data_IF_794914444826
#
_entry.id   IF_794914444826
#
_cell.length_a   1.000
_cell.length_b   1.000
_cell.length_c   1.000
_cell.angle_alpha   90.00
_cell.angle_beta   90.00
_cell.angle_gamma   90.00
#
_symmetry.space_group_name_H-M   'P 1'
#
loop_
_entity.id
_entity.type
_entity.pdbx_description
1 polymer ?
#
# COMPACT_ATOMS: atom_id res chain seq x y z
N UNK A 1 12.90 -16.46 17.35
CA UNK A 1 11.65 -17.52 17.32
C UNK A 1 12.16 -18.12 15.85
N UNK A 2 11.22 -19.21 15.56
CA UNK A 2 11.73 -20.54 14.35
C UNK A 2 10.86 -19.40 13.44
N UNK A 3 11.15 -19.48 11.99
CA UNK A 3 10.51 -19.75 11.12
C UNK A 3 9.25 -19.99 10.82
N UNK A 4 8.33 -19.94 10.32
CA UNK A 4 6.85 -20.64 9.88
C UNK A 4 7.29 -21.61 8.64
N UNK A 5 8.45 -21.52 7.96
CA UNK A 5 8.67 -22.33 6.80
C UNK A 5 10.53 -21.63 6.26
N UNK A 6 10.81 -22.86 5.68
CA UNK A 6 12.11 -22.83 5.68
C UNK A 6 12.56 -21.51 4.16
N UNK A 7 13.29 -20.87 4.33
CA UNK A 7 13.52 -19.76 3.49
C UNK A 7 13.43 -20.32 1.46
N UNK A 8 12.45 -19.64 1.03
CA UNK A 8 12.26 -20.25 -0.72
C UNK A 8 11.32 -21.43 -0.51
N UNK A 9 10.95 -22.16 0.55
CA UNK A 9 9.96 -23.08 0.35
C UNK A 9 8.34 -22.77 0.31
N UNK A 10 8.10 -21.64 1.00
CA UNK A 10 6.91 -21.26 0.70
C UNK A 10 6.20 -19.57 0.50
N UNK A 11 5.19 -19.56 0.61
CA UNK A 11 4.82 -17.79 0.42
C UNK A 11 3.65 -17.95 1.67
N UNK A 12 3.88 -16.65 2.51
CA UNK A 12 3.04 -16.08 3.29
C UNK A 12 3.09 -14.54 3.29
N UNK A 13 1.47 -13.63 3.53
CA UNK A 13 1.51 -12.90 4.17
C UNK A 13 2.20 -12.20 5.44
N UNK A 14 2.73 -10.98 5.19
CA UNK A 14 3.94 -10.94 6.08
C UNK A 14 3.97 -9.09 6.74
N UNK A 15 3.13 -8.83 7.33
CA UNK A 15 3.06 -7.30 7.64
C UNK A 15 4.48 -6.91 8.26
N UNK A 16 4.98 -7.91 9.27
CA UNK A 16 6.95 -8.40 9.60
C UNK A 16 7.99 -7.83 8.76
N UNK A 17 7.24 -9.03 7.44
CA UNK A 17 8.56 -8.99 6.30
C UNK A 17 8.54 -7.38 5.54
N UNK A 18 7.33 -6.52 5.68
CA UNK A 18 7.55 -5.22 4.89
C UNK A 18 8.20 -3.52 5.83
N UNK A 19 8.13 -4.91 7.48
CA UNK A 19 8.52 -3.40 8.87
C UNK A 19 10.39 -3.75 8.46
N UNK A 20 10.53 -4.84 7.94
CA UNK A 20 12.21 -5.27 7.55
C UNK A 20 12.53 -4.50 6.37
N UNK A 21 11.69 -4.74 5.29
CA UNK A 21 12.43 -3.80 3.96
C UNK A 21 12.17 -2.28 4.32
N UNK A 22 11.07 -2.03 5.47
CA UNK A 22 11.54 -0.16 5.67
C UNK A 22 12.55 0.17 6.68
N UNK A 23 13.18 -0.49 7.27
CA UNK A 23 14.07 -0.66 7.50
C UNK A 23 15.44 -0.93 7.18
N UNK A 24 15.62 -2.02 6.26
CA UNK A 24 16.24 -1.90 5.00
C UNK A 24 16.22 -0.49 4.25
N UNK A 25 15.73 -0.22 3.66
CA UNK A 25 15.38 1.56 3.49
C UNK A 25 16.08 2.40 3.75
N UNK A 26 15.72 2.13 5.50
CA UNK A 26 16.59 3.34 6.38
C UNK A 26 18.29 3.27 5.99
N UNK A 27 18.19 1.83 6.37
CA UNK A 27 19.95 1.51 6.37
C UNK A 27 20.55 2.09 5.06
N UNK A 28 20.08 1.47 4.46
CA UNK A 28 20.76 1.75 2.74
C UNK A 28 21.01 2.90 2.60
N UNK A 29 20.00 3.63 2.58
CA UNK A 29 19.85 5.30 2.07
C UNK A 29 19.91 6.20 3.37
N UNK A 30 20.69 5.94 4.35
CA UNK A 30 20.55 7.09 5.57
C UNK A 30 19.49 8.18 5.87
N UNK A 31 18.56 7.89 5.20
CA UNK A 31 17.20 8.72 5.64
C UNK A 31 16.31 8.12 6.14
N UNK A 32 15.26 8.32 6.93
CA UNK A 32 14.16 7.74 7.45
C UNK A 32 13.15 7.37 6.48
N UNK A 33 12.10 6.08 6.69
CA UNK A 33 11.54 5.73 6.17
C UNK A 33 10.40 6.92 5.04
N UNK A 34 10.10 7.99 6.55
CA UNK A 34 9.12 8.76 5.73
C UNK A 34 9.92 10.13 5.01
N UNK A 35 10.81 10.17 5.21
CA UNK A 35 11.50 11.06 4.49
C UNK A 35 11.93 10.35 2.76
N UNK A 36 12.43 9.09 2.82
CA UNK A 36 12.61 8.08 1.70
C UNK A 36 11.11 8.11 0.91
N UNK A 37 10.34 7.83 1.63
CA UNK A 37 9.29 7.73 0.31
C UNK A 37 8.65 9.34 0.43
N UNK A 38 8.57 9.85 0.69
CA UNK A 38 8.39 11.56 0.30
C UNK A 38 9.05 11.52 -0.39
N UNK A 39 10.09 11.72 -0.46
CA UNK A 39 11.39 12.19 -1.34
C UNK A 39 11.57 11.50 -2.63
N UNK A 40 11.08 10.51 -2.87
CA UNK A 40 11.84 9.24 -3.75
C UNK A 40 10.46 8.57 -4.11
N UNK A 41 9.65 8.95 -3.84
CA UNK A 41 7.96 8.19 -4.37
C UNK A 41 6.75 9.13 -4.57
N UNK A 42 6.91 9.95 -3.04
CA UNK A 42 4.91 10.31 -3.50
C UNK A 42 5.66 12.23 -4.19
N UNK A 43 6.85 12.61 -4.10
CA UNK A 43 7.43 13.87 -5.07
C UNK A 43 7.50 13.68 -6.38
N UNK A 44 7.98 12.60 -6.25
CA UNK A 44 8.49 12.19 -8.12
C UNK A 44 7.02 11.50 -8.80
N UNK A 45 6.02 11.57 -8.19
CA UNK A 45 4.25 10.85 -8.75
C UNK A 45 4.00 11.85 -8.45
N UNK A 46 4.04 13.10 -7.91
CA UNK A 46 3.25 14.70 -8.47
C UNK A 46 2.03 14.28 -6.78
N UNK A 47 2.52 13.22 -5.77
CA UNK A 47 1.64 13.23 -4.63
C UNK A 47 1.89 13.88 -3.86
N UNK A 48 0.74 15.13 -3.52
CA UNK A 48 0.91 16.35 -2.28
C UNK A 48 0.27 16.14 -1.46
N UNK A 49 -0.91 14.97 -1.74
CA UNK A 49 -1.32 15.08 -0.44
C UNK A 49 -1.89 13.43 0.48
N UNK A 50 -0.27 12.69 -0.11
CA UNK A 50 0.21 11.42 0.70
C UNK A 50 1.36 11.49 1.50
N UNK A 51 1.22 11.30 2.29
CA UNK A 51 2.48 10.82 3.65
C UNK A 51 2.39 9.57 4.40
N UNK A 52 3.24 9.86 5.26
CA UNK A 52 3.42 9.11 6.68
C UNK A 52 2.28 9.46 7.51
N UNK A 53 1.45 9.00 8.17
CA UNK A 53 1.39 8.76 9.25
C UNK A 53 1.96 8.56 10.38
N UNK A 54 1.87 10.09 11.48
CA UNK A 54 2.39 9.98 12.38
C UNK A 54 1.54 10.33 13.57
N UNK A 55 1.58 10.12 14.75
CA UNK A 55 0.53 10.70 15.66
C UNK A 55 0.18 12.13 15.62
N UNK A 56 1.08 12.48 15.80
CA UNK A 56 1.55 14.41 15.63
C UNK A 56 1.30 15.17 14.51
N UNK A 57 1.24 14.40 13.04
CA UNK A 57 1.07 14.90 12.44
C UNK A 57 -0.42 15.62 11.86
N UNK A 58 -0.81 17.10 11.84
CA UNK A 58 -1.55 17.34 11.57
C UNK A 58 -2.27 17.50 9.60
N UNK A 59 -2.46 16.58 9.62
CA UNK A 59 -3.20 15.97 7.90
C UNK A 59 -4.41 16.88 8.00
N UNK A 60 -4.34 17.57 6.90
CA UNK A 60 -5.64 18.64 6.55
C UNK A 60 -6.20 18.09 5.44
N UNK A 61 -8.06 18.17 6.54
CA UNK A 61 -9.10 17.55 5.50
C UNK A 61 -9.12 15.98 5.16
N UNK A 62 -8.35 15.74 7.02
CA UNK A 62 -8.60 14.23 6.94
C UNK A 62 -9.77 13.64 7.03
N UNK A 63 -10.20 12.79 6.49
CA UNK A 63 -11.66 11.95 6.69
C UNK A 63 -11.36 11.11 8.41
N UNK A 64 -12.03 11.63 9.19
CA UNK A 64 -12.03 10.36 10.70
C UNK A 64 -12.81 8.77 10.44
N UNK A 65 -11.73 8.20 10.76
CA UNK A 65 -12.15 6.89 10.87
C UNK A 65 -13.06 6.60 11.74
N UNK A 66 -14.27 5.55 11.54
CA UNK A 66 -15.68 5.21 11.71
C UNK A 66 -15.64 3.64 12.39
N UNK A 67 -16.39 3.03 13.23
CA UNK A 67 -16.18 1.44 13.40
C UNK A 67 -17.75 1.43 13.32
N UNK A 68 -18.59 0.13 13.09
CA UNK A 68 -19.95 0.05 13.43
C UNK A 68 -20.11 -0.93 14.55
N UNK A 69 -21.03 -0.63 15.40
CA UNK A 69 -21.08 -1.52 16.58
C UNK A 69 -22.56 -1.42 16.78
N UNK A 70 -23.16 -2.49 17.73
CA UNK A 70 -24.70 -3.06 18.08
C UNK A 70 -25.25 -1.39 17.99
N UNK A 71 -25.19 -0.25 18.73
CA UNK A 71 -25.57 0.33 19.27
C UNK A 71 -25.36 1.90 17.95
N UNK A 72 -24.66 1.66 16.86
CA UNK A 72 -24.70 2.57 15.58
C UNK A 72 -22.83 2.95 15.73
N UNK A 73 -23.01 3.68 14.83
CA UNK A 73 -21.27 3.90 14.31
C UNK A 73 -20.58 5.17 15.63
N UNK A 74 -19.48 4.18 15.61
CA UNK A 74 -18.74 5.49 16.43
C UNK A 74 -17.87 5.89 15.71
N UNK A 75 -17.10 6.94 16.25
CA UNK A 75 -15.83 7.24 15.88
C UNK A 75 -14.63 6.63 16.53
N UNK A 76 -13.93 5.79 15.35
CA UNK A 76 -12.71 5.26 16.40
C UNK A 76 -11.57 6.44 16.90
N UNK A 77 -11.74 5.75 17.42
CA UNK A 77 -10.41 6.63 17.83
C UNK A 77 -8.53 6.10 17.23
N UNK A 78 -7.83 7.16 17.36
CA UNK A 78 -6.49 7.17 16.50
C UNK A 78 -5.74 5.81 17.31
N UNK A 79 -5.64 4.96 16.73
CA UNK A 79 -4.73 3.99 17.16
C UNK A 79 -3.46 4.35 17.03
N UNK A 80 -2.22 3.94 17.87
CA UNK A 80 -1.01 4.23 17.89
C UNK A 80 -0.73 4.20 16.43
N UNK A 81 -0.37 4.43 15.44
CA UNK A 81 -0.16 4.45 13.87
C UNK A 81 1.32 4.49 14.05
N UNK A 82 2.46 4.37 14.86
CA UNK A 82 3.32 4.23 15.07
C UNK A 82 3.84 2.89 14.93
N UNK A 83 2.18 2.18 14.76
CA UNK A 83 2.72 0.70 14.19
C UNK A 83 2.57 0.38 12.88
N UNK A 84 1.82 1.15 12.14
CA UNK A 84 1.73 1.31 10.75
C UNK A 84 3.32 1.09 9.75
N UNK A 85 4.28 2.38 10.53
CA UNK A 85 5.07 2.47 9.96
C UNK A 85 5.80 1.93 8.56
N UNK A 86 5.99 0.81 8.09
CA UNK A 86 6.41 0.64 6.33
C UNK A 86 5.36 -0.36 5.98
N UNK A 87 4.71 -1.14 6.36
CA UNK A 87 3.63 -1.82 6.12
C UNK A 87 1.93 -1.70 6.14
N UNK A 88 1.95 -0.20 6.71
CA UNK A 88 0.49 -0.18 6.81
C UNK A 88 -0.15 1.58 6.92
N UNK A 89 1.14 2.51 7.39
CA UNK A 89 1.45 3.85 7.84
C UNK A 89 0.95 4.90 6.74
N UNK A 90 0.82 4.79 5.42
CA UNK A 90 0.49 5.70 4.73
C UNK A 90 -0.49 6.27 4.76
N UNK A 91 -1.11 7.59 4.41
CA UNK A 91 -1.79 8.20 4.05
C UNK A 91 -2.06 8.53 2.84
N UNK A 92 -3.46 8.40 1.71
CA UNK A 92 -3.82 9.67 0.25
C UNK A 92 -4.83 10.00 0.28
N UNK A 93 -5.10 10.31 -0.99
CA UNK A 93 -6.30 10.65 -1.57
C UNK A 93 -6.14 9.93 -2.85
N UNK A 94 -7.72 9.68 -3.55
CA UNK A 94 -7.69 8.82 -4.70
C UNK A 94 -7.20 9.47 -5.73
N UNK A 95 -7.06 10.77 -5.85
CA UNK A 95 -6.48 11.65 -6.92
C UNK A 95 -4.98 11.39 -6.94
N UNK A 96 -4.28 11.48 -5.69
CA UNK A 96 -2.91 10.94 -5.43
C UNK A 96 -2.58 9.71 -5.94
N UNK A 97 -3.37 8.33 -5.36
CA UNK A 97 -3.32 7.22 -5.77
C UNK A 97 -3.17 6.98 -7.38
N UNK A 98 -4.28 7.80 -7.90
CA UNK A 98 -4.39 7.36 -9.01
C UNK A 98 -3.27 8.52 -9.77
N UNK A 99 -2.60 9.34 -9.47
CA UNK A 99 -0.75 9.36 -9.80
C UNK A 99 0.02 8.82 -10.00
N UNK A 100 -0.02 8.09 -9.05
CA UNK A 100 0.74 6.79 -8.11
C UNK A 100 0.66 6.02 -9.48
N UNK A 101 -0.22 5.38 -9.96
CA UNK A 101 -0.49 4.76 -10.85
C UNK A 101 -0.07 5.06 -12.34
N UNK A 102 -0.35 6.20 -12.53
CA UNK A 102 0.59 6.88 -13.77
C UNK A 102 2.03 6.53 -13.78
N UNK A 103 2.38 7.20 -12.68
CA UNK A 103 4.02 7.28 -12.54
C UNK A 103 4.78 5.81 -12.54
N UNK A 104 3.78 4.64 -11.82
CA UNK A 104 4.56 3.53 -12.01
C UNK A 104 4.61 3.23 -13.61
N UNK A 105 3.80 3.26 -14.51
CA UNK A 105 3.80 2.86 -16.12
C UNK A 105 4.35 3.81 -16.69
N UNK A 106 5.12 5.30 -16.33
CA UNK A 106 6.09 6.28 -16.86
C UNK A 106 7.31 5.91 -16.61
N UNK A 107 7.97 5.08 -16.45
CA UNK A 107 9.71 4.90 -15.78
C UNK A 107 10.07 5.60 -14.95
N UNK A 108 8.83 6.75 -13.78
CA UNK A 108 9.26 7.50 -13.52
C UNK A 108 9.71 7.46 -11.63
N UNK A 109 9.23 6.19 -11.68
CA UNK A 109 9.42 5.28 -10.02
C UNK A 109 10.71 4.26 -10.09
N UNK A 110 10.07 3.35 -11.33
CA UNK A 110 11.10 2.13 -11.42
C UNK A 110 11.03 1.75 -12.59
N UNK A 111 12.14 1.20 -13.12
CA UNK A 111 12.37 0.52 -14.57
C UNK A 111 11.09 -0.28 -15.33
N UNK A 112 10.65 -0.13 -16.36
CA UNK A 112 9.77 -1.08 -16.97
C UNK A 112 9.85 -3.12 -16.58
N UNK A 113 11.08 -3.11 -16.39
CA UNK A 113 12.04 -4.41 -16.26
C UNK A 113 11.46 -4.65 -14.59
N UNK A 114 11.66 -3.95 -13.86
CA UNK A 114 11.50 -4.21 -12.30
C UNK A 114 9.74 -3.82 -12.29
N UNK A 115 8.85 -2.93 -12.89
CA UNK A 115 7.51 -3.12 -12.93
C UNK A 115 6.75 -4.54 -13.51
N UNK A 116 7.77 -4.50 -14.21
CA UNK A 116 7.23 -5.94 -14.67
C UNK A 116 7.62 -7.37 -13.71
N UNK A 117 8.70 -7.29 -13.24
CA UNK A 117 8.76 -8.16 -11.90
C UNK A 117 8.17 -8.22 -11.07
N UNK A 118 7.40 -6.99 -10.71
CA UNK A 118 6.38 -6.32 -9.59
C UNK A 118 5.37 -7.62 -10.02
N UNK A 119 4.79 -7.36 -11.05
CA UNK A 119 3.88 -7.30 -11.67
C UNK A 119 3.50 -8.76 -12.29
N UNK A 120 4.59 -10.21 -11.40
CA UNK A 120 4.67 -11.54 -12.28
C UNK A 120 4.08 -12.02 -10.74
N UNK A 121 3.19 -12.44 -10.85
CA UNK A 121 2.60 -13.79 -9.39
C UNK A 121 3.64 -14.88 -9.48
N UNK A 122 3.24 -15.47 -8.21
CA UNK A 122 4.49 -16.28 -7.29
C UNK A 122 3.75 -17.81 -7.79
N UNK A 123 2.94 -17.65 -8.27
CA UNK A 123 2.01 -19.19 -9.08
C UNK A 123 1.42 -18.92 -10.86
N UNK A 124 1.34 -20.08 -11.40
CA UNK A 124 1.07 -19.65 -13.10
C UNK A 124 -0.57 -18.90 -12.79
N UNK A 125 -1.15 -19.32 -12.09
CA UNK A 125 -3.19 -18.66 -11.88
C UNK A 125 -3.01 -17.32 -11.44
N UNK A 126 -1.98 -16.83 -10.93
CA UNK A 126 -2.31 -15.58 -10.35
C UNK A 126 -1.56 -15.65 -8.76
N UNK A 127 -1.67 -15.23 -7.81
CA UNK A 127 -0.99 -14.61 -6.61
C UNK A 127 0.04 -13.73 -6.33
N UNK A 128 0.70 -13.96 -5.24
CA UNK A 128 1.60 -12.83 -5.07
C UNK A 128 2.78 -12.15 -5.75
N UNK A 129 2.69 -10.53 -6.44
CA UNK A 129 3.52 -9.93 -6.58
C UNK A 129 4.66 -9.48 -5.18
N UNK A 130 5.05 -8.32 -6.41
CA UNK A 130 5.68 -7.11 -4.92
C UNK A 130 5.21 -6.09 -4.76
N UNK A 131 4.12 -6.67 -3.24
CA UNK A 131 3.79 -6.11 -2.25
C UNK A 131 2.55 -5.57 -3.20
N UNK A 132 1.90 -6.44 -4.33
CA UNK A 132 0.30 -6.35 -5.04
C UNK A 132 0.18 -7.91 -5.10
N UNK A 133 -1.01 -7.82 -5.09
CA UNK A 133 -1.45 -9.61 -5.78
C UNK A 133 -2.05 -8.85 -6.89
N UNK A 134 -1.43 -10.37 -7.66
CA UNK A 134 -2.04 -10.34 -9.41
C UNK A 134 -3.39 -12.09 -9.31
N UNK A 135 -4.19 -11.11 -10.23
CA UNK A 135 -5.09 -12.13 -10.42
C UNK A 135 -6.09 -11.95 -11.80
N UNK A 136 -6.68 -12.78 -12.24
CA UNK A 136 -7.23 -12.66 -13.28
C UNK A 136 -9.02 -12.53 -12.92
N UNK A 137 -9.89 -11.44 -13.65
CA UNK A 137 -10.91 -11.36 -13.36
C UNK A 137 -11.42 -11.12 -15.15
N UNK A 138 -12.60 -12.39 -14.90
CA UNK A 138 -13.11 -11.71 -16.63
C UNK A 138 -12.27 -12.72 -17.59
N UNK A 139 -10.78 -12.74 -17.28
CA UNK A 139 -10.41 -13.17 -18.75
C UNK A 139 -9.19 -11.82 -18.52
N UNK A 140 -9.52 -11.04 -17.76
CA UNK A 140 -8.48 -9.54 -17.30
C UNK A 140 -7.59 -9.74 -16.30
N UNK A 141 -6.58 -9.64 -16.67
CA UNK A 141 -4.99 -9.39 -16.10
C UNK A 141 -5.28 -8.52 -14.83
N UNK A 142 -5.42 -8.15 -13.73
CA UNK A 142 -5.60 -7.52 -12.66
C UNK A 142 -4.34 -7.55 -11.38
N UNK A 143 -3.99 -6.48 -11.17
CA UNK A 143 -2.96 -6.36 -10.18
C UNK A 143 -3.38 -5.21 -8.93
N UNK A 144 -3.64 -5.87 -7.56
CA UNK A 144 -4.68 -4.71 -6.82
C UNK A 144 -3.88 -4.75 -5.47
N UNK A 145 -4.45 -4.46 -4.34
CA UNK A 145 -4.05 -4.97 -2.93
C UNK A 145 -5.24 -3.75 -2.19
N UNK A 146 -5.68 -4.44 -1.19
CA UNK A 146 -6.43 -4.18 -0.14
C UNK A 146 -5.94 -3.45 1.41
N UNK A 147 -6.56 -2.80 1.53
CA UNK A 147 -5.81 -2.42 3.39
C UNK A 147 -7.16 -1.92 4.31
N UNK A 148 -7.13 -2.71 5.27
CA UNK A 148 -8.01 -2.64 6.28
C UNK A 148 -6.90 -2.11 7.59
N UNK A 149 -8.18 -1.08 8.33
CA UNK A 149 -7.36 -1.21 9.73
C UNK A 149 -8.57 -0.21 10.51
N UNK A 150 -8.49 -0.12 11.85
CA UNK A 150 -9.92 0.05 12.40
C UNK A 150 -10.06 1.23 11.68
N UNK A 151 -11.46 1.86 11.31
CA UNK A 151 -11.79 3.03 10.87
C UNK A 151 -11.81 3.26 9.45
N UNK A 152 -11.12 2.53 8.78
CA UNK A 152 -10.75 2.27 7.33
C UNK A 152 -10.53 0.88 6.59
N UNK A 153 -11.32 1.57 5.09
CA UNK A 153 -10.70 0.58 4.24
C UNK A 153 -10.62 1.00 3.01
N UNK A 154 -9.81 0.14 1.88
CA UNK A 154 -9.20 0.93 0.80
C UNK A 154 -8.82 -0.57 -0.36
N UNK A 155 -9.19 -0.30 -1.30
CA UNK A 155 -8.95 -0.96 -2.58
C UNK A 155 -8.54 0.06 -3.35
N UNK A 156 -7.36 -0.36 -4.06
CA UNK A 156 -6.53 -0.39 -5.52
C UNK A 156 -6.36 -1.45 -6.50
N UNK A 157 -6.98 -1.16 -8.07
CA UNK A 157 -7.18 -1.92 -8.55
C UNK A 157 -6.81 -1.77 -9.33
N UNK A 158 -5.41 -2.13 -10.66
CA UNK A 158 -4.91 -2.00 -11.71
C UNK A 158 -5.43 -2.89 -12.82
N UNK A 159 -6.20 -2.87 -14.10
CA UNK A 159 -6.17 -3.54 -15.08
C UNK A 159 -5.04 -3.18 -15.47
N UNK A 160 -4.05 -4.36 -15.82
CA UNK A 160 -2.92 -4.32 -16.43
C UNK A 160 -2.70 -4.13 -17.97
N UNK A 161 -3.39 -4.44 -18.62
CA UNK A 161 -3.15 -4.27 -20.41
C UNK A 161 -4.38 -3.19 -20.59
N UNK A 162 -5.61 -2.51 -19.96
CA UNK A 162 -6.69 -1.91 -20.31
C UNK A 162 -6.44 -0.32 -19.75
N UNK A 163 -5.28 0.42 -19.21
CA UNK A 163 -5.14 1.58 -18.48
C UNK A 163 -6.48 1.98 -17.52
N UNK A 164 -7.11 0.93 -17.09
CA UNK A 164 -8.17 1.08 -16.24
C UNK A 164 -7.42 0.64 -14.39
N UNK A 165 -8.06 2.12 -13.53
CA UNK A 165 -7.61 1.85 -12.75
C UNK A 165 -9.30 2.00 -11.80
N UNK A 166 -8.87 1.45 -10.44
CA UNK A 166 -10.49 1.60 -9.25
C UNK A 166 -9.58 1.79 -8.09
N UNK A 167 -9.86 3.02 -7.42
CA UNK A 167 -9.46 3.34 -6.34
C UNK A 167 -10.79 3.38 -5.53
N UNK A 168 -10.26 2.85 -4.16
CA UNK A 168 -11.90 3.02 -3.30
C UNK A 168 -11.68 3.40 -2.02
N UNK A 169 -11.63 4.14 -1.18
CA UNK A 169 -11.34 4.93 -0.02
C UNK A 169 -11.98 4.84 0.59
N UNK A 170 -12.53 4.36 1.68
CA UNK A 170 -13.76 4.33 2.94
C UNK A 170 -12.76 5.02 4.23
N UNK A 171 -13.70 5.53 5.05
CA UNK A 171 -13.57 6.00 6.56
C UNK A 171 -14.51 5.14 7.44
N UNK A 172 -14.71 4.06 6.56
CA UNK A 172 -15.25 2.79 7.54
C UNK A 172 -14.95 1.43 7.50
N UNK A 173 -14.20 0.97 8.40
CA UNK A 173 -14.07 -0.66 8.37
C UNK A 173 -15.69 -1.47 7.34
N UNK A 174 -14.75 -2.55 6.91
CA UNK A 174 -15.86 -3.29 6.37
C UNK A 174 -15.52 -4.79 6.81
#
# INVERSE_FOLDING_TARGET
ESFDFSPGTFWGYSNTGYILLGYIIEQVSGQTYSEYVEKNLFQKAGMFNSGTFTQDAIIKKRAYGYSQTNNGLITQMVINFNVGYSHGGLYSTVDDLFKWTKALNSNKIISTKSLSKMNKPNREEGGAGYGIFIDNVFGRKIAFHTGNIPGYSSVMIRYLNEEITIIILTNKET
#
